data_IF_183499514907
#
_entry.id   IF_183499514907
#
_cell.length_a   1.000
_cell.length_b   1.000
_cell.length_c   1.000
_cell.angle_alpha   90.00
_cell.angle_beta   90.00
_cell.angle_gamma   90.00
#
_symmetry.space_group_name_H-M   'P 1'
#
loop_
_entity.id
_entity.type
_entity.pdbx_description
1 polymer ?
#
# COMPACT_ATOMS: atom_id res chain seq x y z
N UNK A 1 -14.38 32.25 24.03
CA UNK A 1 -14.09 32.91 22.72
C UNK A 1 -13.06 31.66 22.20
N UNK A 2 -13.10 30.31 21.46
CA UNK A 2 -11.43 29.40 21.23
C UNK A 2 -10.57 30.66 21.17
N UNK A 3 -9.23 30.33 21.78
CA UNK A 3 -7.88 30.70 21.95
C UNK A 3 -7.67 30.23 20.21
N UNK A 4 -7.30 31.52 19.52
CA UNK A 4 -6.63 31.23 18.28
C UNK A 4 -5.59 30.34 18.38
N UNK A 5 -4.43 29.94 19.49
CA UNK A 5 -3.20 29.66 19.78
C UNK A 5 -3.56 27.92 19.84
N UNK A 6 -5.38 27.27 20.27
CA UNK A 6 -5.40 26.16 20.67
C UNK A 6 -5.51 25.40 18.79
N UNK A 7 -5.89 26.22 17.89
CA UNK A 7 -7.15 26.17 16.74
C UNK A 7 -5.15 26.09 15.53
N UNK A 8 -4.31 27.04 15.75
CA UNK A 8 -3.21 26.71 15.00
C UNK A 8 -2.16 25.49 15.61
N UNK A 9 -2.24 24.97 16.65
CA UNK A 9 -1.51 24.59 17.44
C UNK A 9 -2.38 23.01 16.71
N UNK A 10 -3.86 22.60 16.88
CA UNK A 10 -4.31 21.19 16.62
C UNK A 10 -4.25 20.82 15.42
N UNK A 11 -3.93 21.88 14.46
CA UNK A 11 -4.01 22.22 12.74
C UNK A 11 -2.30 21.62 12.41
N UNK A 12 -0.95 22.23 13.00
CA UNK A 12 -0.20 21.44 13.29
C UNK A 12 0.49 20.30 13.42
N UNK A 13 -0.36 19.41 14.46
CA UNK A 13 -0.30 18.39 15.23
C UNK A 13 -1.18 17.39 14.52
N UNK A 14 -2.43 17.74 13.82
CA UNK A 14 -2.81 16.88 12.73
C UNK A 14 -1.55 17.07 11.13
N UNK A 15 -1.36 18.12 10.64
CA UNK A 15 -0.03 17.87 9.47
C UNK A 15 0.90 16.75 9.79
N UNK A 16 1.31 16.92 11.02
CA UNK A 16 2.33 16.26 11.30
C UNK A 16 1.85 14.49 11.54
N UNK A 17 1.03 14.10 12.02
CA UNK A 17 0.36 12.68 12.01
C UNK A 17 -0.03 11.97 10.97
N UNK A 18 -0.54 12.94 9.86
CA UNK A 18 -0.96 12.80 8.73
C UNK A 18 0.89 12.60 7.59
N UNK A 19 1.64 13.22 7.52
CA UNK A 19 3.11 12.93 7.30
C UNK A 19 3.61 11.73 7.91
N UNK A 20 4.06 11.39 8.91
CA UNK A 20 4.09 10.36 9.78
C UNK A 20 3.33 8.96 9.40
N UNK A 21 2.08 9.11 9.18
CA UNK A 21 1.24 8.25 8.83
C UNK A 21 1.86 7.64 7.32
N UNK A 22 1.39 8.67 6.59
CA UNK A 22 2.20 8.41 4.90
C UNK A 22 3.89 8.10 4.73
N UNK A 23 4.76 7.86 5.79
CA UNK A 23 5.93 7.98 5.44
C UNK A 23 5.96 6.59 5.85
N UNK A 24 5.29 6.02 7.48
CA UNK A 24 5.46 5.06 7.84
C UNK A 24 4.95 3.73 6.92
N UNK A 25 3.61 4.57 6.39
CA UNK A 25 3.10 3.50 4.92
C UNK A 25 3.87 2.94 3.87
N UNK A 26 4.69 4.32 3.18
CA UNK A 26 5.78 3.99 2.47
C UNK A 26 6.81 3.30 2.61
N UNK A 27 7.20 3.27 3.98
CA UNK A 27 8.35 2.24 4.25
C UNK A 27 7.60 1.16 4.58
N UNK A 28 6.17 0.51 4.87
CA UNK A 28 5.67 -0.56 5.10
C UNK A 28 5.42 -1.26 3.86
N UNK A 29 5.57 -0.51 2.64
CA UNK A 29 5.92 -1.41 1.58
C UNK A 29 6.93 -1.63 0.73
N UNK A 30 8.23 -0.49 1.49
CA UNK A 30 9.10 -0.75 1.11
C UNK A 30 9.83 -2.26 1.72
N UNK A 31 9.68 -2.24 2.89
CA UNK A 31 9.79 -3.25 3.71
C UNK A 31 9.32 -4.61 2.85
N UNK A 32 7.92 -4.67 2.64
CA UNK A 32 7.19 -5.57 2.19
C UNK A 32 7.65 -5.73 0.86
N UNK A 33 7.91 -5.13 -0.48
CA UNK A 33 8.82 -5.22 -1.66
C UNK A 33 10.29 -5.89 -1.48
N UNK A 34 10.92 -5.27 -0.45
CA UNK A 34 12.30 -5.88 0.00
C UNK A 34 12.23 -7.43 0.05
N UNK A 35 11.76 -7.58 1.30
CA UNK A 35 11.09 -9.36 1.35
C UNK A 35 10.58 -10.26 0.50
N UNK A 36 9.86 -9.70 -0.57
CA UNK A 36 9.36 -10.35 -1.49
C UNK A 36 10.51 -10.04 -2.80
N UNK A 37 11.20 -9.44 -3.00
CA UNK A 37 12.02 -9.60 -3.41
C UNK A 37 13.58 -10.53 -3.42
N UNK A 38 13.71 -10.68 -2.09
CA UNK A 38 14.75 -11.35 -1.30
C UNK A 38 14.03 -12.95 -1.56
N UNK A 39 13.03 -13.50 -1.53
CA UNK A 39 11.63 -14.39 -1.72
C UNK A 39 12.07 -14.97 -2.98
N UNK A 40 12.38 -14.12 -3.73
CA UNK A 40 12.50 -14.14 -5.77
C UNK A 40 13.71 -14.74 -5.69
N UNK A 41 14.48 -13.93 -5.41
CA UNK A 41 16.20 -14.01 -5.68
C UNK A 41 16.40 -15.55 -5.31
N UNK A 42 15.71 -16.28 -3.87
CA UNK A 42 16.12 -17.65 -4.05
C UNK A 42 16.04 -18.81 -4.95
N UNK A 43 14.87 -18.19 -5.67
CA UNK A 43 14.84 -19.02 -7.03
C UNK A 43 15.75 -18.86 -8.19
N UNK A 44 17.12 -18.66 -8.08
CA UNK A 44 18.14 -19.26 -8.39
C UNK A 44 18.21 -18.11 -10.09
N UNK A 45 17.51 -17.38 -10.41
CA UNK A 45 17.46 -16.44 -11.41
C UNK A 45 18.03 -15.12 -11.35
N UNK A 46 19.17 -15.01 -12.35
CA UNK A 46 20.06 -13.85 -12.25
C UNK A 46 19.34 -12.69 -12.67
N UNK A 47 18.04 -12.77 -12.97
CA UNK A 47 17.28 -11.70 -13.02
C UNK A 47 16.81 -10.70 -11.94
N UNK A 48 16.45 -11.51 -11.00
CA UNK A 48 15.55 -11.49 -9.58
C UNK A 48 16.80 -11.24 -8.01
N UNK A 49 18.09 -11.29 -8.52
CA UNK A 49 19.01 -10.82 -8.16
C UNK A 49 19.38 -10.20 -8.54
N UNK A 50 19.25 -9.24 -9.68
CA UNK A 50 19.39 -8.26 -9.93
C UNK A 50 19.43 -6.86 -8.56
N UNK A 51 19.95 -5.78 -8.71
CA UNK A 51 19.87 -4.63 -7.82
C UNK A 51 18.49 -3.95 -8.53
N UNK A 52 18.86 -3.96 -9.84
CA UNK A 52 17.42 -3.22 -10.70
C UNK A 52 16.40 -3.86 -10.00
N UNK A 53 15.92 -4.90 -10.36
CA UNK A 53 14.82 -5.70 -9.85
C UNK A 53 14.47 -5.44 -8.25
N UNK A 54 15.00 -5.71 -7.54
CA UNK A 54 15.10 -5.71 -5.89
C UNK A 54 14.77 -3.57 -5.57
N UNK A 55 15.26 -3.04 -6.51
CA UNK A 55 15.16 -1.38 -6.32
C UNK A 55 13.59 -1.20 -6.71
N UNK A 56 13.29 -1.91 -7.97
CA UNK A 56 11.81 -1.86 -8.73
C UNK A 56 10.79 -2.30 -8.12
N UNK A 57 10.83 -3.56 -6.91
CA UNK A 57 10.13 -3.67 -6.34
C UNK A 57 10.03 -3.31 -4.66
N UNK A 58 10.67 -2.44 -4.31
CA UNK A 58 11.06 -1.66 -3.43
C UNK A 58 10.37 -0.53 -3.35
N UNK A 59 10.65 -0.22 -4.65
CA UNK A 59 10.05 1.32 -5.48
C UNK A 59 8.27 1.25 -5.50
N UNK A 60 7.73 0.15 -6.08
CA UNK A 60 6.33 -0.44 -6.21
C UNK A 60 5.73 -0.60 -5.61
N UNK A 61 6.35 -0.84 -4.11
CA UNK A 61 5.66 -1.73 -2.89
C UNK A 61 5.88 -0.24 -2.08
N UNK A 62 6.44 1.08 -2.23
CA UNK A 62 6.72 2.30 -1.90
C UNK A 62 5.61 2.72 -2.44
N UNK A 63 5.10 3.15 -3.57
CA UNK A 63 3.89 3.41 -4.49
C UNK A 63 2.92 3.40 -3.77
N UNK A 64 2.96 1.47 -4.32
CA UNK A 64 1.66 1.32 -3.38
C UNK A 64 0.68 1.36 -2.28
N UNK A 65 1.70 0.90 -1.40
CA UNK A 65 1.17 1.79 0.01
C UNK A 65 0.92 3.32 0.17
N UNK A 66 1.86 4.34 -0.61
CA UNK A 66 1.31 5.30 -0.21
C UNK A 66 -0.03 5.87 -0.94
N UNK A 67 -0.34 5.04 -1.98
CA UNK A 67 -1.41 5.61 -2.88
C UNK A 67 -2.63 5.24 -2.38
N UNK A 68 -2.53 3.62 -1.77
CA UNK A 68 -3.04 2.71 -1.44
C UNK A 68 -4.33 3.14 -0.26
N UNK A 69 -3.56 3.72 0.84
CA UNK A 69 -4.17 3.85 1.97
C UNK A 69 -5.02 5.77 2.11
N UNK A 70 -4.68 6.78 1.28
CA UNK A 70 -5.10 7.42 1.26
C UNK A 70 -6.44 7.59 0.11
N UNK A 71 -7.03 7.72 0.41
CA UNK A 71 -8.24 7.63 -0.23
C UNK A 71 -9.52 8.19 0.60
N UNK A 72 -9.69 9.85 -0.10
CA UNK A 72 -10.38 10.44 0.26
C UNK A 72 -11.44 10.21 0.91
N UNK A 73 -12.06 9.63 2.15
CA UNK A 73 -12.99 9.20 2.28
C UNK A 73 -14.09 9.99 2.68
N UNK A 74 -15.47 9.99 1.83
CA UNK A 74 -16.37 10.77 2.00
C UNK A 74 -17.04 10.83 3.28
N UNK A 75 -16.91 12.50 3.52
CA UNK A 75 -17.73 13.20 4.75
C UNK A 75 -18.87 12.47 5.32
N UNK A 76 -18.69 11.80 6.60
CA UNK A 76 -20.19 11.24 6.74
C UNK A 76 -21.53 11.85 7.33
N UNK A 77 -21.51 12.79 7.00
CA UNK A 77 -22.70 13.66 6.87
C UNK A 77 -23.45 13.94 5.80
N UNK A 78 -23.43 12.70 4.79
CA UNK A 78 -24.02 12.84 3.85
C UNK A 78 -25.17 12.02 4.17
N UNK A 79 -27.05 11.93 4.34
CA UNK A 79 -28.07 10.84 4.01
C UNK A 79 -28.17 10.12 3.21
N UNK A 80 -26.70 9.26 3.24
CA UNK A 80 -26.98 8.59 2.06
C UNK A 80 -27.07 7.36 2.77
N UNK A 81 -28.56 7.10 1.60
CA UNK A 81 -29.54 5.71 2.15
C UNK A 81 -28.24 4.72 2.25
N UNK A 82 -28.66 3.27 2.77
CA UNK A 82 -27.70 2.22 3.11
C UNK A 82 -27.40 1.66 1.92
N UNK A 83 -25.50 2.03 1.74
CA UNK A 83 -24.38 1.41 1.36
C UNK A 83 -24.49 1.64 -0.80
N UNK A 84 -23.74 2.30 -0.84
CA UNK A 84 -22.81 2.45 -1.96
C UNK A 84 -21.73 1.56 -1.17
N UNK A 85 -21.44 0.31 -1.38
CA UNK A 85 -20.31 0.19 -1.12
C UNK A 85 -19.30 0.67 -1.21
N UNK A 86 -17.76 1.41 -0.78
CA UNK A 86 -17.14 2.19 -1.36
C UNK A 86 -16.01 0.93 -1.86
N UNK A 87 -16.40 0.90 -3.33
CA UNK A 87 -15.63 -0.32 -4.10
C UNK A 87 -14.72 -0.01 -4.12
N UNK A 88 -14.10 1.34 -3.95
CA UNK A 88 -12.01 1.79 -3.79
C UNK A 88 -12.18 1.44 -2.68
N UNK A 89 -12.81 1.58 -1.68
CA UNK A 89 -11.97 1.66 -0.65
C UNK A 89 -11.94 -0.22 -0.69
N UNK A 90 -12.58 -1.12 -0.86
CA UNK A 90 -12.35 -2.24 -0.67
C UNK A 90 -11.65 -2.93 -1.16
N UNK A 91 -11.17 -2.31 -2.37
CA UNK A 91 -10.10 -2.72 -3.11
C UNK A 91 -9.00 -2.83 -2.86
N UNK A 92 -8.50 -1.05 -2.02
CA UNK A 92 -7.45 -0.82 -1.77
C UNK A 92 -6.83 -2.02 -0.50
N UNK A 93 -8.23 -2.19 0.62
CA UNK A 93 -8.19 -2.92 1.42
C UNK A 93 -7.86 -4.31 1.30
N UNK A 94 -8.46 -4.97 -0.04
CA UNK A 94 -7.88 -6.54 -0.61
C UNK A 94 -6.16 -6.48 -1.36
N UNK A 95 -6.25 -5.19 -1.73
CA UNK A 95 -4.60 -5.11 -2.12
C UNK A 95 -3.95 -4.88 -0.76
N UNK A 96 -4.12 -4.59 -0.02
CA UNK A 96 -3.25 -4.36 1.31
C UNK A 96 -3.42 -5.56 2.11
N UNK A 97 -4.50 -6.86 2.14
CA UNK A 97 -4.56 -8.01 2.41
C UNK A 97 -3.44 -8.25 1.79
N UNK A 98 -3.50 -8.80 0.77
CA UNK A 98 -3.05 -9.56 -0.72
C UNK A 98 -1.27 -9.32 -0.43
N UNK A 99 -1.13 -8.15 -0.26
CA UNK A 99 0.32 -7.45 -0.15
C UNK A 99 1.29 -7.44 1.01
N UNK A 100 0.26 -7.69 2.21
CA UNK A 100 0.91 -7.88 3.35
C UNK A 100 1.07 -9.40 4.03
N UNK A 101 0.16 -10.49 2.87
CA UNK A 101 0.10 -12.10 3.54
C UNK A 101 1.04 -12.10 2.51
N UNK A 102 0.96 -11.89 1.75
CA UNK A 102 2.22 -11.98 0.24
C UNK A 102 3.90 -11.97 1.08
N UNK A 103 3.58 -10.64 1.83
CA UNK A 103 5.47 -10.59 2.81
C UNK A 103 5.46 -11.28 3.92
N UNK A 104 4.72 -11.64 4.44
CA UNK A 104 4.48 -11.95 5.76
C UNK A 104 5.00 -13.64 4.98
N UNK A 105 4.94 -14.33 4.38
CA UNK A 105 4.92 -15.76 4.01
C UNK A 105 6.20 -15.16 3.45
N UNK A 106 6.39 -14.88 2.60
CA UNK A 106 8.29 -14.67 2.42
C UNK A 106 9.12 -14.27 3.64
N UNK A 107 8.70 -13.49 4.57
CA UNK A 107 9.40 -13.41 6.04
C UNK A 107 9.84 -14.66 6.71
N UNK A 108 8.30 -15.53 6.55
CA UNK A 108 8.10 -16.26 7.33
C UNK A 108 9.30 -17.62 6.42
N UNK A 109 8.91 -17.75 5.63
CA UNK A 109 10.26 -18.89 4.49
C UNK A 109 11.60 -18.33 4.77
N UNK A 110 12.20 -17.00 4.69
CA UNK A 110 13.22 -16.30 5.33
C UNK A 110 13.77 -16.87 6.54
N UNK A 111 13.30 -16.35 7.00
CA UNK A 111 13.23 -16.90 8.96
C UNK A 111 13.92 -18.26 8.85
N UNK A 112 12.86 -18.99 8.38
CA UNK A 112 12.92 -20.89 8.83
C UNK A 112 13.61 -21.32 8.05
N UNK A 113 14.13 -20.50 7.04
CA UNK A 113 14.93 -21.20 5.72
C UNK A 113 14.59 -21.96 5.00
N UNK A 114 12.74 -22.00 4.99
CA UNK A 114 11.88 -22.67 4.16
C UNK A 114 12.33 -22.95 2.40
N UNK A 115 12.86 -24.56 1.94
CA UNK A 115 12.79 -24.11 0.86
C UNK A 115 11.60 -24.65 0.14
N UNK A 116 11.10 -23.22 -0.33
CA UNK A 116 9.33 -23.34 -0.85
C UNK A 116 9.67 -23.85 -2.60
N UNK A 117 9.08 -24.92 -3.29
CA UNK A 117 8.75 -25.30 -4.64
C UNK A 117 8.69 -23.85 -5.60
N UNK A 118 9.62 -23.75 -6.68
CA UNK A 118 9.39 -22.85 -7.44
C UNK A 118 8.31 -22.11 -7.78
N UNK A 119 7.44 -23.10 -8.39
CA UNK A 119 5.65 -22.62 -8.41
C UNK A 119 5.30 -21.24 -7.34
N UNK A 120 5.76 -21.83 -5.95
CA UNK A 120 5.12 -21.02 -4.64
C UNK A 120 5.91 -19.50 -4.96
N UNK A 121 7.31 -19.36 -5.05
CA UNK A 121 7.77 -18.68 -5.08
C UNK A 121 7.21 -17.83 -5.92
N UNK A 122 7.08 -18.13 -7.19
CA UNK A 122 6.49 -16.94 -8.29
C UNK A 122 5.01 -16.61 -8.15
N UNK A 123 4.01 -17.59 -7.10
CA UNK A 123 3.20 -17.31 -6.62
C UNK A 123 2.64 -16.30 -5.54
N UNK A 124 3.64 -16.12 -4.87
CA UNK A 124 3.95 -15.41 -3.70
C UNK A 124 4.17 -14.04 -4.69
N UNK A 125 5.41 -13.96 -5.11
CA UNK A 125 5.40 -12.24 -6.12
C UNK A 125 4.07 -12.10 -6.73
N UNK A 126 3.64 -12.64 -7.73
CA UNK A 126 2.54 -12.53 -8.15
C UNK A 126 1.15 -12.10 -7.17
N UNK A 127 1.03 -12.88 -6.35
CA UNK A 127 0.08 -12.34 -5.36
C UNK A 127 0.36 -10.92 -4.51
N UNK A 128 1.50 -10.64 -4.29
CA UNK A 128 1.80 -9.47 -4.07
C UNK A 128 1.89 -8.38 -5.17
N UNK A 129 2.46 -8.53 -6.38
CA UNK A 129 2.28 -7.68 -7.21
C UNK A 129 0.78 -7.52 -7.63
N UNK A 130 0.07 -8.19 -7.87
CA UNK A 130 -1.44 -8.16 -7.81
C UNK A 130 -1.95 -7.29 -6.67
N UNK A 131 -1.85 -7.19 -5.10
CA UNK A 131 -1.90 -6.39 -4.35
C UNK A 131 -1.40 -5.10 -4.49
N UNK A 132 -0.13 -5.26 -4.84
CA UNK A 132 0.27 -3.67 -5.00
C UNK A 132 -0.46 -3.15 -6.33
N UNK A 133 -0.67 -3.79 -7.37
CA UNK A 133 -1.61 -3.05 -8.44
C UNK A 133 -3.01 -2.57 -8.16
N UNK A 134 -3.23 -3.13 -7.36
CA UNK A 134 -4.61 -2.84 -6.59
C UNK A 134 -5.10 -1.88 -5.86
N UNK A 135 -3.94 -1.60 -5.19
CA UNK A 135 -3.69 -0.42 -4.32
C UNK A 135 -3.54 0.94 -4.91
N UNK A 136 -2.66 0.78 -6.45
CA UNK A 136 -2.05 1.90 -6.83
C UNK A 136 -3.60 2.32 -7.99
N UNK A 137 -4.34 1.17 -8.33
CA UNK A 137 -5.35 1.71 -9.17
C UNK A 137 -6.59 2.19 -8.42
N UNK A 138 -6.92 1.92 -6.73
CA UNK A 138 -7.93 2.32 -6.41
C UNK A 138 -7.30 3.71 -5.53
N UNK A 139 -5.98 4.33 -5.32
CA UNK A 139 -5.44 5.16 -5.22
C UNK A 139 -5.97 6.42 -6.47
N UNK A 140 -5.38 5.97 -7.32
CA UNK A 140 -5.26 6.76 -9.05
C UNK A 140 -6.66 6.96 -9.07
N UNK A 141 -7.91 6.27 -8.89
CA UNK A 141 -9.35 6.05 -9.31
C UNK A 141 -10.24 7.11 -8.05
N UNK A 142 -9.34 7.25 -6.74
CA UNK A 142 -10.05 8.38 -5.58
C UNK A 142 -9.58 9.20 -6.33
N UNK A 143 -8.33 9.48 -6.29
CA UNK A 143 -7.92 10.95 -6.81
C UNK A 143 -8.30 11.73 -7.86
N UNK A 144 -8.41 10.82 -9.29
CA UNK A 144 -9.27 11.43 -10.27
C UNK A 144 -10.60 11.58 -10.08
N UNK A 145 -11.22 10.71 -9.31
CA UNK A 145 -13.19 11.40 -8.67
C UNK A 145 -13.12 12.66 -8.08
N UNK A 146 -12.34 13.53 -7.42
CA UNK A 146 -12.10 14.30 -6.42
C UNK A 146 -12.01 15.46 -7.43
N UNK A 147 -10.48 15.41 -8.25
CA UNK A 147 -10.40 16.22 -9.54
C UNK A 147 -11.98 16.84 -10.42
N UNK A 148 -12.39 15.25 -11.12
CA UNK A 148 -13.99 15.71 -11.33
C UNK A 148 -14.62 16.38 -10.73
N UNK A 149 -14.84 16.41 -9.74
CA UNK A 149 -16.22 16.91 -8.83
C UNK A 149 -15.44 18.57 -8.23
N UNK A 150 -14.14 18.78 -8.60
CA UNK A 150 -13.91 19.59 -8.15
C UNK A 150 -13.54 20.36 -9.61
N UNK A 151 -13.92 20.32 -10.28
CA UNK A 151 -14.05 21.26 -11.67
C UNK A 151 -15.30 21.31 -12.48
N UNK A 152 -15.99 20.85 -11.97
CA UNK A 152 -17.79 20.74 -11.92
C UNK A 152 -18.48 22.13 -10.38
#
# INVERSE_FOLDING_TARGET
MPNEANIADRSVISWIAHVIGRTGLAMSGAVSGTFVAAQLGRAGSDLFDSAGFIASMISIGTVGFYLGVDIPQAPPNGLAGPSKVDLIGLFSAQGTFLAAIAALVSVYALVFDEILQRIWEFAIGAWWMLGVVMQIGAGLTGRLRLARKGAA
#
